data_IF_914208944269
#
_entry.id   IF_914208944269
#
_cell.length_a   1.000
_cell.length_b   1.000
_cell.length_c   1.000
_cell.angle_alpha   90.00
_cell.angle_beta   90.00
_cell.angle_gamma   90.00
#
_symmetry.space_group_name_H-M   'P 1'
#
loop_
_entity.id
_entity.type
_entity.pdbx_description
1 polymer ?
#
# COMPACT_ATOMS: atom_id res chain seq x y z
N UNK A 1 28.76 74.78 22.90
CA UNK A 1 29.11 74.25 21.90
C UNK A 1 28.87 72.80 22.17
N UNK A 2 28.22 72.16 21.78
CA UNK A 2 27.85 71.03 22.21
C UNK A 2 27.17 69.70 20.79
N UNK A 3 28.54 68.81 20.21
CA UNK A 3 28.08 67.49 19.15
C UNK A 3 27.24 66.71 19.39
N UNK A 4 25.79 66.81 19.21
CA UNK A 4 24.98 65.67 19.25
C UNK A 4 25.38 64.81 17.96
N UNK A 5 25.66 63.58 17.69
CA UNK A 5 26.06 62.48 16.59
C UNK A 5 25.29 61.86 16.58
N UNK A 6 24.08 61.64 15.43
CA UNK A 6 22.86 60.75 15.48
C UNK A 6 23.59 60.09 14.64
N UNK A 7 23.46 58.51 15.37
CA UNK A 7 23.82 57.43 15.43
C UNK A 7 22.84 56.48 14.50
N UNK A 8 22.22 56.74 13.13
CA UNK A 8 21.33 55.95 12.55
C UNK A 8 21.83 54.39 11.65
N UNK A 9 21.16 53.84 12.94
CA UNK A 9 20.88 51.97 13.53
C UNK A 9 20.09 52.10 12.08
N UNK A 10 20.70 51.30 11.03
CA UNK A 10 20.44 50.09 9.54
C UNK A 10 20.16 49.27 10.16
N UNK A 11 18.71 48.96 10.15
CA UNK A 11 18.38 47.00 10.65
C UNK A 11 17.89 46.78 8.92
N UNK A 12 18.98 45.81 8.89
CA UNK A 12 18.96 44.97 7.88
C UNK A 12 17.98 43.92 7.90
N UNK A 13 16.79 44.06 7.09
CA UNK A 13 15.68 42.82 7.21
C UNK A 13 15.90 42.14 6.47
N UNK A 14 16.80 40.84 7.14
CA UNK A 14 17.04 39.82 6.76
C UNK A 14 15.56 38.90 6.20
N UNK A 15 15.10 38.96 4.90
CA UNK A 15 13.54 37.87 4.79
C UNK A 15 14.81 36.76 3.94
N UNK A 16 14.52 35.55 5.90
CA UNK A 16 14.96 34.20 4.93
C UNK A 16 13.64 33.82 3.74
N UNK A 17 14.27 33.80 3.11
CA UNK A 17 13.16 32.78 1.76
C UNK A 17 13.36 31.21 2.49
N UNK A 18 12.01 31.10 3.07
CA UNK A 18 11.17 29.78 3.51
C UNK A 18 11.33 28.41 2.51
N UNK A 19 12.68 28.34 1.59
CA UNK A 19 12.30 27.30 0.66
C UNK A 19 11.01 26.19 1.23
N UNK A 20 10.20 26.75 0.83
CA UNK A 20 8.87 25.06 0.55
C UNK A 20 9.96 24.46 0.15
N UNK A 21 10.50 23.63 0.74
CA UNK A 21 10.60 21.79 0.09
C UNK A 21 9.57 21.69 -1.20
N UNK A 22 10.04 21.56 -2.10
CA UNK A 22 9.29 20.52 -3.09
C UNK A 22 9.63 19.39 -3.08
N UNK A 23 8.97 18.27 -2.63
CA UNK A 23 9.17 16.96 -2.58
C UNK A 23 10.51 16.69 -3.77
N UNK A 24 11.15 15.60 -3.16
CA UNK A 24 12.54 14.92 -3.95
C UNK A 24 12.28 15.31 -5.00
N UNK A 25 12.53 15.68 -6.40
CA UNK A 25 11.96 15.60 -7.68
C UNK A 25 12.49 13.85 -7.93
N UNK A 26 11.75 13.03 -8.39
CA UNK A 26 12.58 11.75 -9.33
C UNK A 26 13.30 11.73 -10.25
N UNK A 27 14.34 11.99 -10.17
CA UNK A 27 14.96 11.94 -11.32
C UNK A 27 15.13 10.70 -12.63
N UNK A 28 15.05 10.64 -13.68
CA UNK A 28 14.69 10.41 -14.79
C UNK A 28 15.99 9.66 -15.18
N UNK A 29 16.57 8.58 -15.61
CA UNK A 29 17.88 8.19 -16.24
C UNK A 29 17.57 8.45 -17.54
N UNK A 30 18.88 8.95 -17.82
CA UNK A 30 19.46 8.80 -19.45
C UNK A 30 19.85 8.06 -20.07
N UNK A 31 19.29 7.09 -20.72
CA UNK A 31 19.81 5.82 -21.55
C UNK A 31 20.31 6.12 -22.46
N UNK A 32 21.53 5.36 -22.89
CA UNK A 32 22.21 5.03 -24.06
C UNK A 32 21.91 4.84 -24.83
N UNK A 33 21.57 5.42 -26.05
CA UNK A 33 20.71 5.12 -27.25
C UNK A 33 19.68 5.29 -27.84
N UNK A 34 18.79 5.69 -26.25
CA UNK A 34 17.63 6.19 -26.21
C UNK A 34 16.89 7.50 -26.42
N UNK A 35 16.48 8.16 -26.76
CA UNK A 35 15.81 9.55 -26.56
C UNK A 35 14.41 9.72 -25.77
N UNK A 36 14.35 10.43 -25.22
CA UNK A 36 13.22 10.89 -24.04
C UNK A 36 13.33 12.45 -23.74
N UNK A 37 11.78 12.94 -23.98
CA UNK A 37 11.40 14.79 -23.25
C UNK A 37 12.26 14.85 -22.17
N UNK A 38 12.48 16.26 -22.18
CA UNK A 38 13.35 17.11 -21.65
C UNK A 38 12.56 17.26 -20.09
N UNK A 39 11.56 16.67 -19.89
CA UNK A 39 10.56 17.00 -18.84
C UNK A 39 9.26 15.27 -19.32
N UNK A 40 9.09 14.62 -17.88
CA UNK A 40 8.19 13.83 -17.63
C UNK A 40 6.58 14.36 -18.05
N UNK A 41 5.57 13.90 -18.67
CA UNK A 41 3.93 14.25 -18.58
C UNK A 41 3.66 13.60 -17.16
N UNK A 42 3.10 15.11 -16.45
CA UNK A 42 2.30 15.41 -14.86
C UNK A 42 0.96 15.05 -14.80
N UNK A 43 0.65 14.24 -14.05
CA UNK A 43 -1.16 14.18 -13.93
C UNK A 43 -0.98 14.08 -12.56
N UNK A 44 -2.32 15.41 -12.10
CA UNK A 44 -2.63 15.19 -10.54
C UNK A 44 -4.26 14.17 -10.33
N UNK A 45 -4.27 14.05 -9.50
CA UNK A 45 -5.51 14.06 -8.97
C UNK A 45 -6.90 14.09 -10.09
N UNK A 46 -7.23 15.65 -10.85
CA UNK A 46 -7.92 16.10 -11.67
C UNK A 46 -7.39 15.26 -12.74
N UNK A 47 -6.44 15.10 -13.46
CA UNK A 47 -6.32 14.57 -14.74
C UNK A 47 -5.42 13.19 -14.48
N UNK A 48 -5.69 12.55 -13.64
CA UNK A 48 -5.32 11.30 -13.95
C UNK A 48 -6.45 10.66 -15.10
N UNK A 49 -7.51 10.57 -14.68
CA UNK A 49 -8.18 10.12 -15.96
C UNK A 49 -8.09 10.03 -17.19
N UNK A 50 -7.37 11.18 -17.92
CA UNK A 50 -6.92 11.93 -19.19
C UNK A 50 -5.83 10.41 -19.71
N UNK A 51 -4.94 10.59 -18.78
CA UNK A 51 -4.18 8.98 -18.93
C UNK A 51 -4.57 7.65 -18.63
N UNK A 52 -5.02 7.01 -17.05
CA UNK A 52 -5.51 5.83 -16.94
C UNK A 52 -6.88 5.65 -17.37
N UNK A 53 -7.60 6.50 -17.57
CA UNK A 53 -9.25 6.56 -18.07
C UNK A 53 -9.65 6.11 -16.40
N UNK A 54 -10.86 4.81 -16.93
CA UNK A 54 -11.28 4.51 -15.92
C UNK A 54 -10.62 3.37 -14.40
N UNK A 55 -9.28 3.08 -14.52
CA UNK A 55 -8.28 2.56 -13.73
C UNK A 55 -8.33 4.08 -12.49
N UNK A 56 -8.22 5.35 -13.26
CA UNK A 56 -8.15 6.36 -12.00
C UNK A 56 -8.76 6.33 -10.44
N UNK A 57 -9.87 5.61 -10.74
CA UNK A 57 -11.20 5.70 -9.40
C UNK A 57 -10.14 4.73 -8.18
N UNK A 58 -9.87 3.50 -9.14
CA UNK A 58 -8.81 2.85 -7.54
C UNK A 58 -7.17 3.46 -7.50
N UNK A 59 -6.64 4.22 -7.95
CA UNK A 59 -5.63 4.76 -7.70
C UNK A 59 -5.97 6.00 -6.57
N UNK A 60 -6.86 6.63 -6.46
CA UNK A 60 -7.40 7.72 -6.37
C UNK A 60 -8.37 7.24 -4.64
N UNK A 61 -8.64 5.61 -4.28
CA UNK A 61 -8.66 5.30 -3.17
C UNK A 61 -7.47 5.23 -2.46
N UNK A 62 -6.39 4.87 -2.57
CA UNK A 62 -5.01 5.00 -2.25
C UNK A 62 -4.51 6.33 -2.28
N UNK A 63 -4.85 7.28 -2.10
CA UNK A 63 -4.05 8.44 -1.37
C UNK A 63 -3.34 8.75 -3.03
N UNK A 64 -4.16 8.77 -4.09
CA UNK A 64 -2.99 9.06 -4.92
C UNK A 64 -2.60 10.57 -5.04
N UNK A 65 -1.50 10.58 -5.14
CA UNK A 65 -0.82 12.84 -5.61
C UNK A 65 -0.75 13.10 -6.90
N UNK A 66 0.07 12.64 -7.19
CA UNK A 66 0.46 12.92 -8.31
C UNK A 66 1.10 11.83 -9.73
N UNK A 67 0.89 11.89 -10.47
CA UNK A 67 1.76 10.53 -11.34
C UNK A 67 2.79 11.48 -12.81
N UNK A 68 4.09 11.22 -12.76
CA UNK A 68 5.21 11.56 -13.77
C UNK A 68 5.36 10.26 -14.63
N UNK A 69 5.29 10.48 -16.17
CA UNK A 69 5.09 9.04 -17.11
C UNK A 69 6.75 10.11 -17.98
N UNK A 70 7.65 9.03 -18.41
CA UNK A 70 8.45 9.47 -18.94
C UNK A 70 8.60 8.43 -19.83
N UNK A 71 8.96 8.59 -20.75
CA UNK A 71 8.76 7.81 -22.90
C UNK A 71 9.92 7.87 -23.16
N UNK A 72 10.87 6.93 -23.70
CA UNK A 72 11.86 6.34 -24.28
C UNK A 72 11.39 5.97 -25.81
N UNK A 73 12.06 6.41 -26.45
CA UNK A 73 12.25 5.77 -27.87
C UNK A 73 13.41 5.34 -28.62
N UNK A 74 14.21 4.30 -28.40
CA UNK A 74 15.66 4.14 -30.06
C UNK A 74 15.29 4.22 -30.89
N UNK A 75 16.58 4.31 -32.03
CA UNK A 75 16.47 4.34 -33.29
C UNK A 75 15.77 3.17 -33.57
N UNK A 76 15.61 2.20 -33.33
CA UNK A 76 15.09 0.71 -33.58
C UNK A 76 13.64 0.40 -33.37
N UNK A 77 13.28 1.71 -32.58
CA UNK A 77 10.98 1.32 -32.60
C UNK A 77 11.06 0.92 -31.48
N UNK A 78 11.70 0.29 -30.68
CA UNK A 78 11.76 0.34 -29.33
C UNK A 78 11.10 1.13 -27.83
N UNK A 79 10.47 1.34 -27.44
CA UNK A 79 9.90 2.08 -26.60
C UNK A 79 9.87 1.44 -25.00
N UNK A 80 10.15 2.17 -23.90
CA UNK A 80 9.94 2.15 -22.48
C UNK A 80 9.15 3.28 -22.50
N UNK A 81 8.16 3.03 -21.36
CA UNK A 81 7.10 3.93 -20.48
C UNK A 81 7.86 3.45 -18.99
N UNK A 82 8.19 4.85 -18.32
CA UNK A 82 8.16 4.46 -16.91
C UNK A 82 7.30 5.75 -16.64
N UNK A 83 6.14 4.77 -15.44
CA UNK A 83 5.06 5.95 -14.64
C UNK A 83 5.85 5.34 -13.45
N UNK A 84 5.39 6.36 -12.93
CA UNK A 84 5.73 6.98 -10.93
C UNK A 84 4.70 7.38 -10.19
N UNK A 85 4.12 6.69 -9.56
CA UNK A 85 2.56 7.19 -9.17
C UNK A 85 3.09 7.35 -7.60
N UNK A 86 2.65 8.64 -6.83
CA UNK A 86 3.32 8.85 -5.60
C UNK A 86 1.98 8.70 -4.74
N UNK A 87 2.03 8.46 -3.81
CA UNK A 87 0.66 7.91 -2.54
C UNK A 87 0.93 8.99 -1.68
N UNK A 88 0.26 9.35 -0.66
CA UNK A 88 -0.13 9.76 0.50
C UNK A 88 1.01 9.44 1.46
N UNK A 89 1.28 8.29 1.39
CA UNK A 89 2.00 7.27 2.10
C UNK A 89 2.37 6.21 1.88
N UNK A 90 3.30 5.86 2.32
CA UNK A 90 3.80 4.17 2.27
C UNK A 90 2.47 3.06 2.18
N UNK A 91 1.65 3.11 2.84
CA UNK A 91 0.49 2.16 3.61
C UNK A 91 -0.19 1.90 1.81
N UNK A 92 -0.66 3.18 1.14
CA UNK A 92 -0.92 3.25 0.20
C UNK A 92 -1.03 2.94 -1.23
N UNK A 93 0.73 3.33 -1.14
CA UNK A 93 1.43 3.00 -2.39
C UNK A 93 1.38 1.24 -2.27
N UNK A 94 1.68 0.38 -1.36
CA UNK A 94 1.69 -0.72 -0.93
C UNK A 94 0.16 -1.14 -1.57
N UNK A 95 -0.86 -0.56 -0.92
CA UNK A 95 -1.81 -1.18 -1.46
C UNK A 95 -2.25 -1.34 -2.82
N UNK A 96 -1.84 -0.48 -3.49
CA UNK A 96 -2.31 -0.19 -4.92
C UNK A 96 -1.66 -1.20 -5.43
N UNK A 97 -0.45 -0.93 -5.10
CA UNK A 97 0.77 -2.11 -5.65
C UNK A 97 0.36 -3.68 -5.37
N UNK A 98 -0.53 -4.05 -4.24
CA UNK A 98 -0.92 -5.47 -3.77
C UNK A 98 -1.71 -5.68 -4.41
N UNK A 99 -2.59 -4.85 -4.74
CA UNK A 99 -4.28 -5.15 -5.76
C UNK A 99 -3.90 -5.19 -6.90
N UNK A 100 -2.95 -4.79 -7.90
CA UNK A 100 -2.46 -5.10 -9.06
C UNK A 100 -1.33 -6.60 -9.12
N UNK A 101 -0.60 -6.83 -8.35
CA UNK A 101 0.06 -7.61 -8.18
C UNK A 101 -0.27 -8.91 -8.26
N UNK A 102 0.01 -9.55 -8.93
CA UNK A 102 -0.32 -11.11 -9.14
C UNK A 102 0.25 -12.01 -8.30
N UNK A 103 -0.07 -13.38 -7.86
CA UNK A 103 -0.05 -13.89 -6.56
C UNK A 103 1.38 -14.48 -7.41
N UNK A 104 0.88 -15.27 -8.65
CA UNK A 104 1.78 -16.06 -9.59
C UNK A 104 3.09 -15.44 -10.12
N UNK A 105 3.09 -14.22 -9.90
CA UNK A 105 4.62 -13.18 -10.46
C UNK A 105 5.75 -13.32 -10.00
N UNK A 106 6.39 -13.48 -11.13
CA UNK A 106 8.38 -13.16 -10.57
C UNK A 106 8.56 -12.52 -10.05
N UNK A 107 8.94 -12.56 -9.09
CA UNK A 107 9.45 -11.94 -8.09
C UNK A 107 10.77 -11.35 -8.23
N UNK A 108 10.89 -9.95 -7.80
CA UNK A 108 12.50 -9.49 -8.16
C UNK A 108 12.88 -8.09 -6.67
N UNK A 109 14.30 -8.57 -6.77
CA UNK A 109 14.79 -7.58 -5.34
C UNK A 109 15.27 -6.31 -5.79
N UNK A 110 14.04 -5.57 -6.38
CA UNK A 110 14.13 -4.14 -6.61
C UNK A 110 13.15 -3.41 -5.33
N UNK A 111 13.51 -2.51 -5.02
CA UNK A 111 12.65 -1.57 -4.18
C UNK A 111 11.88 -2.70 -2.38
N UNK A 112 11.03 -2.08 -2.30
CA UNK A 112 10.16 -3.41 -0.98
C UNK A 112 10.00 -4.83 -1.39
N UNK A 113 9.60 -4.73 -2.79
CA UNK A 113 8.90 -5.93 -3.20
C UNK A 113 8.80 -5.29 -5.24
N UNK A 114 9.38 -5.71 -5.84
CA UNK A 114 9.19 -6.02 -7.28
C UNK A 114 8.70 -7.05 -7.81
N UNK A 115 7.81 -7.09 -9.40
CA UNK A 115 8.22 -8.06 -10.36
C UNK A 115 8.36 -7.78 -11.32
N UNK A 116 8.10 -8.89 -12.73
CA UNK A 116 8.64 -8.82 -13.47
C UNK A 116 7.71 -10.00 -14.34
N UNK A 117 7.00 -9.47 -15.34
CA UNK A 117 6.63 -10.05 -16.08
C UNK A 117 6.78 -9.43 -17.93
N UNK A 118 6.50 -10.26 -18.99
CA UNK A 118 6.93 -10.03 -20.33
C UNK A 118 6.73 -8.89 -20.63
N UNK A 119 8.21 -8.61 -20.53
CA UNK A 119 7.56 -6.35 -21.17
C UNK A 119 7.52 -5.41 -19.91
N UNK A 120 7.22 -6.18 -18.85
CA UNK A 120 6.49 -5.31 -17.74
C UNK A 120 7.35 -5.48 -16.50
N UNK A 121 8.04 -4.43 -15.59
CA UNK A 121 8.49 -3.96 -14.73
C UNK A 121 7.86 -3.40 -13.64
N UNK A 122 7.19 -3.83 -12.36
CA UNK A 122 6.97 -2.96 -11.49
C UNK A 122 7.05 -3.05 -10.13
N UNK A 123 7.59 -2.30 -9.48
CA UNK A 123 8.19 -2.30 -7.74
C UNK A 123 7.16 -0.93 -7.29
N UNK A 124 7.43 -1.44 -5.77
CA UNK A 124 7.04 -0.49 -4.88
C UNK A 124 8.48 0.17 -3.92
N UNK A 125 8.45 1.50 -3.64
CA UNK A 125 9.47 1.84 -2.84
C UNK A 125 8.76 3.04 -2.06
N UNK A 126 9.16 3.21 -0.60
CA UNK A 126 8.74 4.29 -0.25
C UNK A 126 6.89 4.30 -0.46
N UNK A 127 7.03 5.41 -0.85
CA UNK A 127 4.70 6.03 -1.08
C UNK A 127 4.84 6.30 -2.95
N UNK A 128 6.11 5.21 -3.65
CA UNK A 128 5.61 5.42 -4.75
C UNK A 128 5.68 4.07 -5.25
N UNK A 129 4.44 3.93 -5.71
CA UNK A 129 4.44 2.57 -7.11
C UNK A 129 5.44 3.20 -8.31
N UNK A 130 5.87 2.03 -9.03
CA UNK A 130 6.94 2.49 -10.27
C UNK A 130 6.24 1.54 -11.10
N UNK A 131 5.31 1.90 -12.38
CA UNK A 131 5.82 0.48 -13.39
C UNK A 131 6.52 1.01 -14.48
N UNK A 132 7.13 0.07 -15.01
CA UNK A 132 8.01 0.24 -16.73
C UNK A 132 7.47 -0.69 -17.22
N UNK A 133 7.00 -0.11 -18.45
CA UNK A 133 6.62 -1.00 -19.59
C UNK A 133 7.48 -0.71 -20.70
N UNK A 134 7.80 -1.92 -21.40
CA UNK A 134 8.79 -2.21 -22.57
C UNK A 134 8.37 -2.63 -23.43
N UNK A 135 8.05 -1.94 -24.99
CA UNK A 135 8.05 -2.86 -26.43
C UNK A 135 9.13 -2.96 -27.32
N UNK A 136 9.18 -4.35 -27.63
CA UNK A 136 10.28 -4.25 -28.69
C UNK A 136 11.82 -4.21 -28.27
N UNK A 137 11.81 -4.64 -27.35
CA UNK A 137 13.27 -5.14 -26.55
C UNK A 137 13.48 -6.95 -27.06
N UNK A 138 14.56 -6.59 -26.62
CA UNK A 138 15.76 -8.33 -27.00
C UNK A 138 15.32 -8.65 -24.99
N UNK A 139 14.45 -8.95 -24.91
CA UNK A 139 14.44 -9.35 -23.15
C UNK A 139 14.17 -8.22 -22.51
N UNK A 140 14.25 -8.78 -20.67
CA UNK A 140 13.48 -7.91 -19.63
C UNK A 140 14.61 -7.33 -18.88
N UNK A 141 16.39 -7.87 -19.41
CA UNK A 141 17.41 -7.40 -18.56
C UNK A 141 17.42 -5.63 -18.70
N UNK A 142 16.93 -5.16 -19.70
CA UNK A 142 17.39 -3.45 -19.65
C UNK A 142 15.57 -3.04 -18.78
N UNK A 143 14.95 -3.54 -18.79
CA UNK A 143 13.87 -3.33 -17.84
C UNK A 143 14.01 -3.16 -16.32
N UNK A 144 15.01 -4.18 -15.57
CA UNK A 144 15.60 -4.90 -15.00
C UNK A 144 16.76 -3.28 -14.18
N UNK A 145 17.51 -3.14 -15.27
CA UNK A 145 18.44 -2.61 -15.19
C UNK A 145 17.88 -0.58 -14.87
N UNK A 146 17.18 -0.41 -16.01
CA UNK A 146 16.31 0.96 -15.66
C UNK A 146 15.55 1.03 -14.01
N UNK A 147 14.81 -0.07 -13.72
CA UNK A 147 14.28 -0.13 -12.04
C UNK A 147 15.29 -0.02 -11.15
N UNK A 148 16.53 -0.53 -11.18
CA UNK A 148 17.54 -0.38 -10.47
C UNK A 148 18.11 1.15 -10.65
N UNK A 149 18.08 2.07 -11.70
CA UNK A 149 18.29 3.15 -11.08
C UNK A 149 17.06 4.13 -10.76
N UNK A 150 16.24 3.86 -11.42
CA UNK A 150 14.97 4.77 -10.76
C UNK A 150 14.80 4.46 -9.51
N UNK A 151 14.70 2.89 -8.78
CA UNK A 151 15.34 2.79 -7.42
C UNK A 151 16.36 3.68 -6.67
N UNK A 152 17.29 3.77 -6.91
CA UNK A 152 18.42 4.97 -6.34
C UNK A 152 17.78 6.32 -6.12
N UNK A 153 17.14 6.85 -7.12
CA UNK A 153 16.70 8.05 -6.66
C UNK A 153 15.41 8.38 -5.87
N UNK A 154 15.10 7.02 -5.63
CA UNK A 154 13.45 7.46 -4.87
C UNK A 154 14.52 6.74 -2.81
N UNK A 155 13.99 7.84 -2.21
CA UNK A 155 13.93 7.78 -0.86
C UNK A 155 12.71 7.11 -0.50
N UNK A 156 12.81 6.34 0.85
CA UNK A 156 11.70 5.79 2.11
C UNK A 156 11.88 4.49 1.91
N UNK A 157 11.24 3.50 2.90
CA UNK A 157 11.65 2.13 3.51
C UNK A 157 11.41 1.73 2.68
N UNK A 158 12.46 0.33 2.52
CA UNK A 158 12.45 -0.82 2.01
C UNK A 158 12.23 -1.98 2.34
N UNK A 159 11.25 -1.87 3.53
CA UNK A 159 10.21 -2.86 3.98
C UNK A 159 8.40 -2.82 4.11
N UNK A 160 7.88 -3.97 4.35
CA UNK A 160 6.52 -4.35 3.97
C UNK A 160 5.87 -2.99 5.40
N UNK A 161 4.83 -2.35 4.94
CA UNK A 161 3.68 -2.04 6.33
C UNK A 161 4.22 -2.64 7.36
N UNK A 162 4.64 -2.56 8.77
CA UNK A 162 4.94 -3.13 9.74
C UNK A 162 3.86 -4.13 10.53
N UNK A 163 2.36 -3.66 10.02
CA UNK A 163 0.96 -4.45 10.34
C UNK A 163 1.88 -5.66 10.15
N UNK A 164 2.40 -5.88 9.11
CA UNK A 164 2.29 -7.26 8.35
C UNK A 164 3.42 -8.41 9.34
N UNK A 165 4.40 -7.74 10.06
CA UNK A 165 4.96 -8.40 11.14
C UNK A 165 3.81 -8.92 11.86
N UNK A 166 2.99 -8.15 12.62
CA UNK A 166 1.67 -9.33 13.77
C UNK A 166 1.20 -9.92 13.28
N UNK A 167 1.15 -10.48 12.19
CA UNK A 167 0.69 -12.00 11.39
C UNK A 167 1.19 -12.64 12.20
N UNK A 168 0.52 -14.28 12.43
CA UNK A 168 1.70 -15.10 12.38
C UNK A 168 2.44 -16.30 11.60
N UNK A 169 3.59 -16.20 11.50
CA UNK A 169 4.70 -16.97 10.53
C UNK A 169 3.95 -18.18 9.93
N UNK A 170 3.36 -19.28 10.94
CA UNK A 170 3.30 -20.66 10.51
C UNK A 170 1.84 -20.68 9.51
N UNK A 171 2.07 -21.45 8.79
CA UNK A 171 0.81 -21.48 7.28
C UNK A 171 0.74 -20.26 6.68
N UNK A 172 1.51 -19.44 7.12
CA UNK A 172 1.55 -18.05 6.06
C UNK A 172 2.13 -18.35 4.75
N UNK A 173 1.46 -17.85 3.73
CA UNK A 173 1.53 -18.00 2.18
C UNK A 173 2.00 -16.46 1.65
N UNK A 174 3.84 -16.86 1.41
CA UNK A 174 4.36 -15.67 1.09
C UNK A 174 3.64 -14.93 -0.38
N UNK A 175 3.22 -13.67 -0.12
CA UNK A 175 3.27 -12.73 -0.96
C UNK A 175 1.66 -12.30 -1.33
N UNK A 176 1.04 -12.94 -0.38
CA UNK A 176 -0.62 -12.64 -0.30
C UNK A 176 -0.68 -11.63 0.42
N UNK A 177 0.34 -10.60 1.32
CA UNK A 177 -0.07 -9.29 1.99
C UNK A 177 -0.57 -8.54 1.01
N UNK A 178 -1.84 -7.97 1.33
CA UNK A 178 -2.72 -6.98 0.86
C UNK A 178 -3.28 -6.20 1.57
N UNK A 179 -3.52 -4.44 1.37
CA UNK A 179 -3.41 -3.54 1.93
C UNK A 179 -4.90 -3.17 1.36
N UNK A 180 -6.15 -3.30 2.19
CA UNK A 180 -7.23 -2.79 1.44
C UNK A 180 -7.52 -1.44 1.90
N UNK A 181 -7.95 -0.25 1.53
CA UNK A 181 -8.09 0.79 1.84
C UNK A 181 -9.67 0.86 2.45
N UNK A 182 -10.77 0.72 1.81
CA UNK A 182 -11.83 0.59 2.18
C UNK A 182 -12.95 -0.28 1.18
N UNK A 183 -13.79 -0.76 1.86
CA UNK A 183 -14.76 -1.58 1.55
C UNK A 183 -14.76 -2.88 1.17
N UNK A 184 -13.74 -3.82 2.84
CA UNK A 184 -13.20 -4.68 2.31
C UNK A 184 -14.60 -5.89 2.66
N UNK A 185 -14.44 -6.85 1.31
CA UNK A 185 -15.64 -7.59 1.97
C UNK A 185 -16.29 -7.03 1.28
N UNK A 186 -17.11 -5.79 0.62
CA UNK A 186 -18.55 -4.85 0.32
C UNK A 186 -18.86 -4.04 1.68
N UNK A 187 -18.54 -4.20 2.76
CA UNK A 187 -18.69 -3.49 3.76
C UNK A 187 -18.00 -2.44 4.01
N UNK A 188 -18.83 -1.38 4.04
CA UNK A 188 -18.53 -0.29 4.64
C UNK A 188 -17.39 0.39 5.50
N UNK A 189 -17.66 -0.21 6.96
CA UNK A 189 -17.66 -0.27 8.18
C UNK A 189 -15.87 -1.06 8.15
N UNK A 190 -15.65 -1.67 7.08
CA UNK A 190 -13.94 -2.53 7.03
C UNK A 190 -13.16 -1.59 6.42
N UNK A 191 -12.46 -0.37 6.73
CA UNK A 191 -11.52 0.26 5.95
C UNK A 191 -10.31 0.16 6.58
N UNK A 192 -9.03 0.44 6.02
CA UNK A 192 -7.87 0.07 6.07
C UNK A 192 -7.21 -1.14 6.69
N UNK A 193 -7.79 -2.31 6.00
CA UNK A 193 -7.73 -3.38 6.06
C UNK A 193 -6.52 -4.09 5.79
N UNK A 194 -5.30 -5.08 6.50
CA UNK A 194 -4.38 -5.74 5.85
C UNK A 194 -5.00 -7.15 5.66
N UNK A 195 -4.51 -8.11 5.01
CA UNK A 195 -4.57 -9.27 4.60
C UNK A 195 -3.49 -10.08 4.40
N UNK A 196 -3.76 -11.39 5.18
CA UNK A 196 -3.00 -12.29 4.58
C UNK A 196 -3.54 -13.70 4.54
N UNK A 197 -3.26 -14.36 3.50
CA UNK A 197 -3.53 -15.34 3.06
C UNK A 197 -2.97 -17.02 4.24
N UNK A 198 -3.53 -18.05 4.55
CA UNK A 198 -2.75 -19.37 5.22
C UNK A 198 -3.11 -20.38 4.60
N UNK A 199 -1.91 -21.33 4.21
CA UNK A 199 -2.72 -22.94 4.07
C UNK A 199 -2.25 -23.61 5.31
N UNK A 200 -3.40 -24.21 5.71
CA UNK A 200 -3.46 -25.09 6.74
C UNK A 200 -3.62 -26.04 6.51
N UNK A 201 -3.11 -27.24 6.10
CA UNK A 201 -3.07 -28.99 5.23
C UNK A 201 -4.10 -28.62 4.13
N UNK A 202 -4.27 -28.18 3.46
CA UNK A 202 -4.69 -27.72 2.24
C UNK A 202 -6.40 -27.28 2.19
N UNK A 203 -6.37 -26.51 3.79
CA UNK A 203 -7.39 -25.20 3.18
C UNK A 203 -6.87 -23.87 3.49
N UNK A 204 -7.00 -23.24 2.64
CA UNK A 204 -6.88 -21.62 2.27
C UNK A 204 -7.62 -20.72 2.91
N UNK A 205 -7.02 -20.03 4.03
CA UNK A 205 -7.99 -18.89 4.55
C UNK A 205 -7.28 -17.58 4.86
N UNK A 206 -7.81 -16.69 4.70
CA UNK A 206 -7.55 -15.11 4.53
C UNK A 206 -7.76 -14.80 5.84
N UNK A 207 -6.84 -14.39 6.57
CA UNK A 207 -6.97 -13.60 8.25
C UNK A 207 -6.86 -12.24 7.42
N UNK A 208 -7.01 -11.65 8.66
CA UNK A 208 -7.76 -9.60 7.98
C UNK A 208 -6.78 -9.12 9.68
N UNK A 209 -6.54 -7.88 9.47
CA UNK A 209 -6.30 -6.98 10.73
C UNK A 209 -6.86 -5.69 10.69
N UNK A 210 -7.15 -5.17 11.54
CA UNK A 210 -7.73 -3.50 11.01
C UNK A 210 -7.12 -2.60 12.36
N UNK A 211 -6.20 -1.88 12.09
CA UNK A 211 -5.78 -0.95 13.33
C UNK A 211 -6.62 0.29 13.17
N UNK A 212 -7.51 0.15 14.10
CA UNK A 212 -8.30 0.89 14.65
C UNK A 212 -7.81 2.60 14.88
N UNK A 213 -8.41 3.74 14.84
CA UNK A 213 -7.47 4.81 15.55
C UNK A 213 -7.59 4.68 16.88
N UNK A 214 -8.26 3.96 17.74
CA UNK A 214 -8.36 3.97 19.17
C UNK A 214 -9.39 2.44 19.22
N UNK A 215 -9.80 2.12 21.16
CA UNK A 215 -10.38 1.15 21.39
C UNK A 215 -12.12 1.32 20.93
N UNK A 216 -12.06 2.81 21.07
CA UNK A 216 -13.79 2.92 20.90
C UNK A 216 -14.12 2.46 18.74
N UNK A 217 -13.31 2.94 18.22
CA UNK A 217 -13.20 2.42 17.28
C UNK A 217 -13.47 0.99 16.74
N UNK A 218 -12.30 0.64 17.68
CA UNK A 218 -11.98 -1.15 17.33
C UNK A 218 -13.19 -2.07 17.69
N UNK A 219 -14.29 -1.14 19.04
CA UNK A 219 -15.46 -1.44 19.76
C UNK A 219 -16.48 -1.40 18.54
N UNK A 220 -16.15 -0.08 17.74
CA UNK A 220 -17.40 0.31 17.09
C UNK A 220 -17.45 -0.65 15.68
N UNK A 221 -16.24 -1.33 15.39
CA UNK A 221 -16.04 -2.11 14.44
C UNK A 221 -16.47 -3.64 14.88
N UNK A 222 -16.50 -4.21 15.69
CA UNK A 222 -17.17 -5.36 16.21
C UNK A 222 -18.66 -5.43 16.25
N UNK A 223 -19.07 -4.25 16.83
CA UNK A 223 -20.78 -4.15 17.00
C UNK A 223 -21.27 -3.97 15.70
N UNK A 224 -20.32 -3.24 14.86
CA UNK A 224 -20.93 -3.52 13.36
C UNK A 224 -21.16 -4.64 12.73
N UNK A 225 -20.36 -5.98 12.90
CA UNK A 225 -20.22 -6.90 12.99
C UNK A 225 -21.68 -8.02 13.20
N UNK A 226 -21.43 -7.35 14.61
CA UNK A 226 -22.89 -8.22 15.40
C UNK A 226 -24.39 -7.51 14.48
N UNK A 227 -23.97 -6.22 14.08
CA UNK A 227 -25.12 -5.48 14.14
C UNK A 227 -25.90 -6.50 12.64
N UNK A 228 -24.77 -6.78 11.95
CA UNK A 228 -25.32 -7.49 10.30
C UNK A 228 -25.53 -8.71 10.65
N UNK A 229 -25.13 -9.27 11.71
CA UNK A 229 -25.61 -10.99 11.89
C UNK A 229 -26.86 -11.06 12.80
N UNK A 230 -27.50 -10.16 12.78
CA UNK A 230 -28.43 -10.00 13.72
C UNK A 230 -28.55 -10.79 14.88
N UNK A 231 -27.67 -10.17 15.37
CA UNK A 231 -27.04 -11.08 16.82
C UNK A 231 -28.14 -10.36 17.91
N UNK A 232 -28.66 -11.41 18.55
CA UNK A 232 -29.11 -11.52 20.20
C UNK A 232 -28.10 -11.99 20.66
N UNK A 233 -28.35 -11.37 21.78
CA UNK A 233 -27.22 -11.68 23.03
C UNK A 233 -26.66 -12.95 23.28
N UNK A 234 -27.73 -13.96 23.06
CA UNK A 234 -27.18 -15.41 23.19
C UNK A 234 -26.67 -16.15 21.95
N UNK A 235 -26.50 -14.83 20.67
CA UNK A 235 -26.21 -15.69 19.68
C UNK A 235 -24.23 -15.50 19.45
N UNK A 236 -24.09 -14.57 20.32
CA UNK A 236 -22.98 -14.16 20.50
C UNK A 236 -21.52 -15.40 21.13
N UNK A 237 -20.98 -16.12 20.74
CA UNK A 237 -20.11 -17.16 21.39
C UNK A 237 -18.96 -16.26 21.75
N UNK A 238 -18.71 -16.22 23.05
CA UNK A 238 -17.21 -15.88 23.30
C UNK A 238 -16.61 -16.48 24.17
N UNK A 239 -15.78 -17.17 22.77
CA UNK A 239 -14.73 -18.32 23.81
C UNK A 239 -13.66 -16.82 24.09
N UNK A 240 -13.72 -17.27 25.73
CA UNK A 240 -12.83 -16.37 25.90
C UNK A 240 -11.59 -15.30 25.32
N UNK A 241 -11.68 -14.88 24.44
CA UNK A 241 -11.26 -13.57 23.76
C UNK A 241 -11.47 -12.88 22.54
N UNK A 242 -12.41 -14.44 21.58
CA UNK A 242 -12.51 -14.61 20.08
C UNK A 242 -14.40 -14.68 20.60
N UNK A 243 -14.89 -13.82 19.58
CA UNK A 243 -16.39 -13.73 19.11
C UNK A 243 -16.41 -14.52 17.71
N UNK A 244 -17.23 -15.33 17.54
CA UNK A 244 -17.79 -16.27 16.18
C UNK A 244 -19.11 -15.73 16.04
N UNK A 245 -19.47 -15.12 14.46
CA UNK A 245 -20.56 -14.40 13.84
C UNK A 245 -20.81 -15.37 12.97
N UNK A 246 -21.78 -15.18 12.45
CA UNK A 246 -22.28 -15.54 10.74
C UNK A 246 -22.83 -14.18 10.17
N UNK A 247 -22.59 -14.28 9.02
CA UNK A 247 -21.85 -13.25 8.25
C UNK A 247 -22.72 -13.42 6.94
N UNK A 248 -24.07 -12.65 6.76
CA UNK A 248 -24.86 -13.36 5.89
C UNK A 248 -24.66 -13.09 4.71
N UNK A 249 -23.60 -12.07 4.33
CA UNK A 249 -23.45 -12.18 2.89
C UNK A 249 -22.19 -12.88 2.61
N UNK A 250 -21.39 -13.64 3.69
CA UNK A 250 -20.47 -14.35 2.82
C UNK A 250 -20.39 -15.66 3.33
N UNK A 251 -22.02 -16.46 3.53
CA UNK A 251 -22.00 -18.02 3.81
C UNK A 251 -20.89 -19.10 3.30
N UNK A 252 -20.63 -18.74 2.06
CA UNK A 252 -19.39 -19.48 1.56
C UNK A 252 -18.16 -19.84 2.12
N UNK A 253 -17.72 -18.50 3.47
CA UNK A 253 -16.56 -18.72 3.27
C UNK A 253 -16.88 -18.97 4.82
N UNK A 254 -17.78 -19.60 5.25
CA UNK A 254 -17.98 -19.76 6.85
C UNK A 254 -18.38 -18.66 7.57
N UNK A 255 -18.47 -18.67 9.40
CA UNK A 255 -18.48 -17.61 9.98
C UNK A 255 -17.33 -16.77 10.21
N UNK A 256 -17.32 -15.70 10.52
CA UNK A 256 -16.33 -14.80 10.85
C UNK A 256 -16.12 -14.92 12.29
N UNK A 257 -14.54 -15.56 12.80
CA UNK A 257 -14.36 -15.32 13.56
C UNK A 257 -13.26 -13.91 14.07
N UNK A 258 -13.59 -13.42 14.98
CA UNK A 258 -12.89 -11.77 15.28
C UNK A 258 -12.65 -12.15 17.04
N UNK A 259 -11.04 -11.65 16.83
CA UNK A 259 -10.40 -11.00 18.05
C UNK A 259 -9.99 -9.67 18.54
N UNK A 260 -10.22 -8.77 19.08
CA UNK A 260 -10.00 -7.96 19.89
C UNK A 260 -9.05 -7.55 20.65
N UNK A 261 -7.94 -6.66 20.09
CA UNK A 261 -7.14 -6.62 21.33
C UNK A 261 -6.39 -4.96 21.46
N UNK A 262 -6.67 -4.80 22.15
CA UNK A 262 -6.74 -2.96 22.27
C UNK A 262 -7.61 -2.34 20.95
N UNK A 263 -6.88 -1.56 20.43
CA UNK A 263 -7.18 -0.80 18.65
C UNK A 263 -6.98 -1.79 17.74
N UNK A 264 -7.09 -3.11 17.83
CA UNK A 264 -6.53 -4.31 16.85
C UNK A 264 -7.83 -5.19 16.59
N UNK A 265 -8.20 -5.10 15.37
CA UNK A 265 -9.49 -6.17 14.77
C UNK A 265 -8.73 -7.32 14.29
N UNK A 266 -8.91 -8.43 14.53
CA UNK A 266 -8.30 -9.79 14.29
C UNK A 266 -9.76 -10.07 13.55
N UNK A 267 -9.38 -10.63 12.22
CA UNK A 267 -10.49 -11.40 11.71
C UNK A 267 -10.15 -13.06 11.08
N UNK A 268 -10.99 -13.94 11.25
CA UNK A 268 -10.87 -15.33 10.28
C UNK A 268 -12.11 -15.68 9.62
N UNK A 269 -12.25 -15.48 8.47
CA UNK A 269 -13.56 -16.22 7.59
C UNK A 269 -13.16 -17.95 7.52
N UNK A 270 -13.83 -18.52 8.40
CA UNK A 270 -13.13 -19.84 8.26
C UNK A 270 -14.95 -20.90 8.84
N UNK A 271 -15.28 -22.06 7.94
CA UNK A 271 -15.74 -23.42 8.35
C UNK A 271 -15.13 -24.10 9.24
N UNK A 272 -13.83 -24.01 10.00
CA UNK A 272 -13.47 -24.78 10.94
C UNK A 272 -12.92 -23.79 12.17
N UNK A 273 -14.10 -23.78 13.00
CA UNK A 273 -13.27 -23.28 14.61
C UNK A 273 -12.21 -23.45 15.50
N UNK A 274 -11.62 -24.60 14.97
CA UNK A 274 -10.44 -24.90 15.63
C UNK A 274 -9.21 -24.11 15.10
N UNK A 275 -9.44 -23.66 13.98
CA UNK A 275 -8.39 -23.31 12.97
C UNK A 275 -8.35 -22.27 12.80
N UNK A 276 -9.94 -21.49 13.22
CA UNK A 276 -9.89 -19.96 12.95
C UNK A 276 -9.22 -19.11 14.46
N UNK A 277 -9.62 -20.17 15.55
CA UNK A 277 -9.15 -19.74 17.04
C UNK A 277 -7.74 -20.05 16.96
N UNK A 278 -7.09 -21.00 16.52
CA UNK A 278 -5.90 -21.40 16.68
C UNK A 278 -4.93 -20.18 15.94
N UNK A 279 -5.69 -19.81 14.36
CA UNK A 279 -4.60 -18.63 14.00
C UNK A 279 -4.61 -17.41 14.73
N UNK A 280 -5.87 -17.00 15.16
CA UNK A 280 -6.45 -15.96 16.14
C UNK A 280 -5.05 -15.92 17.77
N UNK A 281 -5.07 -17.39 18.13
CA UNK A 281 -4.21 -17.28 19.16
C UNK A 281 -2.79 -17.05 18.80
N UNK A 282 -2.59 -17.20 17.70
CA UNK A 282 -0.78 -17.16 17.52
C UNK A 282 -0.71 -15.79 16.47
N UNK A 283 -1.33 -14.48 16.80
CA UNK A 283 -1.33 -12.96 16.53
C UNK A 283 0.17 -13.05 17.72
N UNK A 284 1.02 -12.03 16.93
CA UNK A 284 2.10 -10.92 17.53
C UNK A 284 1.01 -9.77 18.30
N UNK A 285 1.78 -9.81 19.35
CA UNK A 285 1.20 -8.69 19.89
C UNK A 285 1.65 -7.72 19.64
N UNK A 286 0.79 -6.21 19.01
CA UNK A 286 1.96 -5.14 18.29
C UNK A 286 2.66 -4.29 19.56
N UNK A 287 1.80 -4.08 20.58
CA UNK A 287 2.83 -3.97 21.79
C UNK A 287 3.60 -4.02 23.05
N UNK A 288 4.15 -5.39 22.52
CA UNK A 288 5.49 -5.98 23.29
C UNK A 288 6.19 -6.31 22.36
N UNK A 289 6.49 -5.53 21.07
CA UNK A 289 7.76 -5.11 20.58
C UNK A 289 8.07 -3.65 20.68
#
# INVERSE_FOLDING_TARGET
MNNTTSQFLCIVLLLGLVSIGTGSEIEFPDLSGWMRSDTPDHYTEQTLYDYINGAADIYLRYDFRELDVMNYENTGGAFITIDVYEHGDEVNAFGIYSQERLPSSNRIPVGVEGYLEQGILNFLKGRYYVKISGYGLEGDSLLTAVAVLIEETIEGRSQLPREFSYFPDNGRVQGTEMFIASDYLGHEFLQSVYTVDYDCDGITVTMFLINAADTEGARGIVDSFCSLAECDDDSIRYSSSVVSLHDPYHQSNGDVFLRRDERYVWGVYSKDENLAERLLSDIKNPEKE
#
